data_IF_505654307746
#
_entry.id   IF_505654307746
#
_cell.length_a   1.000
_cell.length_b   1.000
_cell.length_c   1.000
_cell.angle_alpha   90.00
_cell.angle_beta   90.00
_cell.angle_gamma   90.00
#
_symmetry.space_group_name_H-M   'P 1'
#
loop_
_entity.id
_entity.type
_entity.pdbx_description
1 polymer ?
#
# COMPACT_ATOMS: atom_id res chain seq x y z
N UNK A 1 7.90 20.87 28.08
CA UNK A 1 6.45 21.14 27.75
C UNK A 1 6.01 20.05 27.46
N UNK A 2 5.04 19.55 28.09
CA UNK A 2 4.33 18.40 27.46
C UNK A 2 3.22 18.96 26.34
N UNK A 3 3.59 19.28 24.58
CA UNK A 3 2.52 19.68 23.64
C UNK A 3 1.52 18.17 23.80
N UNK A 4 0.63 18.52 24.28
CA UNK A 4 -0.84 17.76 23.87
C UNK A 4 -1.06 18.12 22.63
N UNK A 5 -0.38 17.10 21.48
CA UNK A 5 -0.92 16.85 20.73
C UNK A 5 -2.32 16.34 20.00
N UNK A 6 -2.97 17.69 19.92
CA UNK A 6 -4.45 18.04 19.55
C UNK A 6 -4.68 17.11 18.69
N UNK A 7 -5.57 15.74 18.09
CA UNK A 7 -5.86 14.86 16.90
C UNK A 7 -6.74 15.76 16.01
N UNK A 8 -5.95 15.20 15.05
CA UNK A 8 -6.10 16.58 13.73
C UNK A 8 -8.35 16.48 13.86
N UNK A 9 -9.08 17.31 12.93
CA UNK A 9 -9.92 17.35 12.90
C UNK A 9 -10.25 16.33 11.51
N UNK A 10 -10.72 15.20 11.58
CA UNK A 10 -11.28 14.33 10.41
C UNK A 10 -12.56 14.23 10.27
N UNK A 11 -12.89 13.88 8.74
CA UNK A 11 -14.34 13.88 8.28
C UNK A 11 -14.26 12.73 7.82
N UNK A 12 -15.38 11.63 8.18
CA UNK A 12 -15.62 9.88 7.13
C UNK A 12 -16.40 11.15 6.41
N UNK A 13 -15.65 10.34 5.06
CA UNK A 13 -16.19 10.48 3.79
C UNK A 13 -16.49 8.91 2.94
N UNK A 14 -17.60 9.33 1.99
CA UNK A 14 -17.62 7.95 0.89
C UNK A 14 -17.82 8.68 -0.59
N UNK A 15 -16.88 7.75 -1.17
CA UNK A 15 -16.51 8.28 -2.35
C UNK A 15 -17.64 7.62 -3.57
N UNK A 16 -18.24 7.70 -4.20
CA UNK A 16 -18.71 6.92 -4.95
C UNK A 16 -17.77 6.74 -6.43
N UNK A 17 -17.08 6.10 -6.95
CA UNK A 17 -16.58 5.84 -8.28
C UNK A 17 -17.14 4.31 -8.92
N UNK A 18 -16.89 5.08 -10.74
CA UNK A 18 -17.52 4.31 -11.54
C UNK A 18 -15.82 3.90 -12.64
N UNK A 19 -15.61 2.67 -12.18
CA UNK A 19 -14.52 2.10 -12.90
C UNK A 19 -14.42 1.66 -13.92
N UNK A 20 -14.02 1.07 -15.26
CA UNK A 20 -14.14 0.68 -16.40
C UNK A 20 -12.71 0.06 -16.84
N UNK A 21 -12.41 -1.25 -16.50
CA UNK A 21 -10.89 -1.37 -16.73
C UNK A 21 -10.73 -3.07 -17.04
N UNK A 22 -10.18 -3.30 -17.70
CA UNK A 22 -10.11 -5.12 -18.17
C UNK A 22 -9.23 -5.64 -17.00
N UNK A 23 -10.20 -6.88 -17.04
CA UNK A 23 -9.56 -7.99 -15.81
C UNK A 23 -9.01 -9.41 -16.37
N UNK A 24 -8.18 -9.42 -15.74
CA UNK A 24 -7.46 -10.71 -15.68
C UNK A 24 -8.71 -11.59 -15.24
N UNK A 25 -8.83 -13.11 -16.00
CA UNK A 25 -9.38 -14.36 -15.53
C UNK A 25 -8.32 -15.26 -14.63
N UNK A 26 -8.61 -14.94 -13.46
CA UNK A 26 -7.41 -15.22 -12.30
C UNK A 26 -8.22 -17.16 -12.22
N UNK A 27 -7.15 -18.05 -12.45
CA UNK A 27 -7.15 -19.08 -12.40
C UNK A 27 -6.50 -19.56 -10.97
N UNK A 28 -7.04 -18.93 -9.59
CA UNK A 28 -6.76 -20.06 -8.52
C UNK A 28 -8.16 -19.92 -8.15
N UNK A 29 -8.35 -21.33 -7.47
CA UNK A 29 -9.23 -21.96 -6.47
C UNK A 29 -8.73 -21.45 -5.24
N UNK A 30 -9.32 -20.84 -4.05
CA UNK A 30 -9.12 -21.21 -3.10
C UNK A 30 -9.84 -21.24 -1.84
N UNK A 31 -9.99 -22.74 -1.59
CA UNK A 31 -11.46 -22.83 -0.63
C UNK A 31 -11.17 -22.90 1.31
N UNK A 32 -9.85 -23.24 1.16
CA UNK A 32 -9.01 -23.56 2.69
C UNK A 32 -7.68 -23.45 2.77
N UNK A 33 -7.02 -23.62 3.92
CA UNK A 33 -5.76 -22.97 4.23
C UNK A 33 -4.58 -23.93 3.63
N UNK A 34 -5.22 -25.18 3.09
CA UNK A 34 -4.20 -25.71 2.14
C UNK A 34 -4.17 -25.29 0.47
N UNK A 35 -5.35 -24.76 0.06
CA UNK A 35 -5.17 -24.05 -1.23
C UNK A 35 -4.58 -22.52 -1.04
N UNK A 36 -4.75 -22.18 -0.02
CA UNK A 36 -4.30 -20.17 -0.20
C UNK A 36 -2.26 -20.84 0.32
N UNK A 37 -1.91 -21.93 1.15
CA UNK A 37 -0.28 -22.67 0.78
C UNK A 37 -0.37 -23.00 -0.76
N UNK A 38 -0.70 -23.77 -1.47
CA UNK A 38 -0.69 -23.99 -2.73
C UNK A 38 -0.31 -22.77 -3.32
N UNK A 39 -1.52 -21.72 -3.30
CA UNK A 39 -0.96 -20.29 -4.16
C UNK A 39 0.29 -20.22 -3.95
N UNK A 40 0.59 -19.62 -2.36
CA UNK A 40 1.44 -19.24 -1.97
C UNK A 40 3.07 -20.21 -2.79
N UNK A 41 2.86 -21.22 -2.69
CA UNK A 41 3.56 -21.76 -3.19
C UNK A 41 4.10 -21.72 -5.06
N UNK A 42 2.75 -21.68 -5.57
CA UNK A 42 2.76 -20.98 -7.09
C UNK A 42 3.57 -19.48 -6.93
N UNK A 43 2.87 -18.66 -6.17
CA UNK A 43 3.40 -17.29 -6.10
C UNK A 43 5.15 -17.40 -6.17
N UNK A 44 5.60 -18.12 -4.88
CA UNK A 44 7.08 -17.98 -4.34
C UNK A 44 7.92 -18.54 -4.86
N UNK A 45 7.42 -20.50 -5.82
CA UNK A 45 8.81 -21.35 -6.41
C UNK A 45 8.93 -20.80 -7.85
N UNK A 46 8.61 -19.75 -8.32
CA UNK A 46 8.63 -19.41 -9.92
C UNK A 46 10.27 -18.49 -9.85
N UNK A 47 10.81 -18.84 -11.29
CA UNK A 47 11.48 -18.13 -12.00
C UNK A 47 10.93 -17.58 -12.82
N UNK A 48 11.01 -15.77 -12.53
CA UNK A 48 10.68 -14.46 -12.84
C UNK A 48 9.93 -15.06 -14.28
N UNK A 49 8.53 -15.36 -14.88
CA UNK A 49 7.55 -15.23 -15.88
C UNK A 49 8.39 -16.22 -16.50
N UNK A 50 8.96 -17.58 -16.66
CA UNK A 50 8.58 -18.44 -17.44
C UNK A 50 7.64 -18.80 -18.64
N UNK A 51 7.30 -19.16 -19.52
CA UNK A 51 6.29 -20.17 -20.28
C UNK A 51 6.46 -21.41 -19.48
N UNK A 52 7.27 -22.26 -18.31
CA UNK A 52 7.15 -22.90 -17.66
C UNK A 52 6.58 -23.19 -16.14
N UNK A 53 6.28 -21.55 -15.67
CA UNK A 53 5.61 -21.47 -14.55
C UNK A 53 4.91 -20.65 -14.74
N UNK A 54 3.43 -20.47 -15.12
CA UNK A 54 2.97 -19.41 -15.61
C UNK A 54 2.12 -19.10 -14.02
N UNK A 55 1.65 -17.58 -13.99
CA UNK A 55 0.91 -17.23 -13.32
C UNK A 55 -0.34 -17.89 -13.08
N UNK A 56 -1.30 -17.60 -12.24
CA UNK A 56 -2.71 -18.33 -11.91
C UNK A 56 -3.47 -18.09 -12.67
N UNK A 57 -3.43 -16.87 -13.57
CA UNK A 57 -3.81 -16.57 -14.88
C UNK A 57 -4.41 -16.83 -16.17
N UNK A 58 -5.54 -17.37 -16.42
CA UNK A 58 -5.57 -17.43 -18.01
C UNK A 58 -6.23 -17.06 -18.74
N UNK A 59 -4.81 -16.81 -20.06
CA UNK A 59 -4.18 -16.06 -20.68
C UNK A 59 -4.29 -14.50 -20.71
N UNK A 60 -4.55 -13.40 -21.33
CA UNK A 60 -4.46 -11.99 -21.43
C UNK A 60 -4.91 -11.48 -20.37
N UNK A 61 -5.26 -9.72 -20.51
CA UNK A 61 -6.26 -8.91 -20.23
C UNK A 61 -7.65 -9.12 -21.08
N UNK A 62 -9.03 -9.47 -20.20
CA UNK A 62 -9.92 -9.79 -21.49
C UNK A 62 -10.41 -8.20 -21.36
N UNK A 63 -11.77 -8.47 -22.14
CA UNK A 63 -12.61 -6.88 -22.23
C UNK A 63 -12.94 -6.21 -21.11
N UNK A 64 -13.35 -4.95 -21.38
CA UNK A 64 -13.64 -3.36 -20.21
C UNK A 64 -14.84 -4.06 -19.64
N UNK A 65 -14.80 -4.24 -18.34
CA UNK A 65 -15.88 -4.06 -17.23
C UNK A 65 -15.93 -3.01 -16.85
N UNK A 66 -17.56 -2.67 -16.28
CA UNK A 66 -17.40 -1.31 -15.34
C UNK A 66 -18.08 -1.96 -14.18
N UNK A 67 -17.48 -1.29 -13.27
CA UNK A 67 -18.20 -1.70 -12.05
C UNK A 67 -18.43 -0.34 -11.15
N UNK A 68 -18.86 -0.65 -9.98
CA UNK A 68 -19.39 0.28 -9.28
C UNK A 68 -18.39 0.52 -7.97
N UNK A 69 -18.42 1.47 -7.51
CA UNK A 69 -17.30 1.08 -5.52
C UNK A 69 -17.78 1.98 -5.11
N UNK A 70 -17.58 2.00 -3.83
CA UNK A 70 -17.42 3.37 -2.65
C UNK A 70 -16.72 2.93 -1.62
N UNK A 71 -15.55 4.25 -2.22
CA UNK A 71 -14.36 4.47 -1.06
C UNK A 71 -14.44 5.23 0.06
N UNK A 72 -13.95 4.13 1.27
CA UNK A 72 -14.37 4.92 2.36
C UNK A 72 -12.85 5.29 2.59
N UNK A 73 -13.13 7.07 3.29
CA UNK A 73 -11.67 7.70 3.84
C UNK A 73 -11.99 8.61 4.83
N UNK A 74 -11.15 9.50 5.54
CA UNK A 74 -11.19 10.09 6.05
C UNK A 74 -10.24 11.29 6.03
N UNK A 75 -10.84 12.34 5.62
CA UNK A 75 -10.65 13.62 5.21
C UNK A 75 -9.85 14.59 6.14
N UNK A 76 -9.05 14.78 6.42
CA UNK A 76 -8.19 15.63 7.57
C UNK A 76 -7.52 16.82 6.87
N UNK A 77 -7.65 17.92 8.03
CA UNK A 77 -6.93 18.96 7.75
C UNK A 77 -7.36 20.02 6.71
N UNK A 78 -6.99 21.31 6.36
CA UNK A 78 -7.60 21.73 5.80
C UNK A 78 -6.33 22.38 4.25
N UNK A 79 -4.89 22.00 4.48
CA UNK A 79 -4.15 22.63 3.56
C UNK A 79 -4.47 22.43 2.15
N UNK A 80 -4.02 23.25 1.77
CA UNK A 80 -4.56 23.26 -0.19
C UNK A 80 -3.59 22.26 -0.57
N UNK A 81 -2.60 21.61 -0.59
CA UNK A 81 -2.21 20.21 -0.53
C UNK A 81 -2.33 19.38 0.05
N UNK A 82 -2.86 18.48 -0.95
CA UNK A 82 -3.27 17.00 -0.59
C UNK A 82 -2.89 15.51 -0.71
N UNK A 83 -2.54 14.88 0.47
CA UNK A 83 -1.80 13.96 0.83
C UNK A 83 -2.78 12.89 0.81
N UNK A 84 -2.99 12.21 -0.59
CA UNK A 84 -3.72 10.65 -0.41
C UNK A 84 -2.54 9.58 -0.29
N UNK A 85 -3.05 8.85 1.20
CA UNK A 85 -2.48 7.60 1.44
C UNK A 85 -2.96 6.28 1.05
N UNK A 86 -1.85 5.23 0.71
CA UNK A 86 -2.53 4.39 -0.34
C UNK A 86 -2.03 3.24 0.39
N UNK A 87 -2.43 2.46 1.33
CA UNK A 87 -1.38 1.29 1.89
C UNK A 87 -1.67 -0.34 1.51
N UNK A 88 -0.62 -0.63 2.10
CA UNK A 88 0.05 -2.27 1.59
C UNK A 88 -1.25 -3.46 1.55
N UNK A 89 -0.63 -4.34 1.67
CA UNK A 89 -1.32 -5.47 1.45
C UNK A 89 -1.52 -6.29 2.80
N UNK A 90 -1.87 -6.50 3.55
CA UNK A 90 -2.51 -7.11 4.62
C UNK A 90 -2.42 -5.92 5.94
N UNK A 91 -3.13 -4.88 5.07
CA UNK A 91 -3.16 -3.80 5.35
C UNK A 91 -4.49 -2.93 5.78
N UNK A 92 -4.71 -1.98 6.29
CA UNK A 92 -5.98 -0.80 5.96
C UNK A 92 -5.10 0.88 6.39
N UNK A 93 -6.10 1.80 5.93
CA UNK A 93 -5.99 3.09 6.62
C UNK A 93 -5.62 2.87 7.80
N UNK A 94 -5.55 2.69 8.91
CA UNK A 94 -5.14 2.74 9.69
C UNK A 94 -3.61 2.70 10.30
N UNK A 95 -2.95 1.84 9.18
CA UNK A 95 -1.45 1.79 9.05
C UNK A 95 -0.90 3.61 9.25
N UNK A 96 -1.47 4.52 8.34
CA UNK A 96 -1.17 5.33 8.69
C UNK A 96 -1.82 6.87 9.59
N UNK A 97 -2.73 6.08 10.55
CA UNK A 97 -3.33 6.86 11.30
C UNK A 97 -3.88 5.76 12.96
N UNK A 98 -2.72 5.15 13.50
CA UNK A 98 -2.88 4.17 14.27
C UNK A 98 -4.06 5.35 15.77
N UNK A 99 -4.63 4.26 16.20
CA UNK A 99 -5.87 4.97 17.28
C UNK A 99 -5.54 4.22 18.78
N UNK A 100 -4.06 3.18 18.84
CA UNK A 100 -3.73 3.22 20.00
C UNK A 100 -3.50 4.12 20.86
N UNK A 101 -3.54 4.03 22.34
CA UNK A 101 -3.36 5.16 23.30
C UNK A 101 -1.72 5.66 22.99
N UNK A 102 -1.44 6.17 23.29
CA UNK A 102 0.04 6.95 23.42
C UNK A 102 0.85 6.39 22.08
N UNK A 103 0.14 6.38 20.94
CA UNK A 103 0.75 6.37 19.49
C UNK A 103 0.75 7.29 19.01
N UNK A 104 0.84 8.77 18.83
CA UNK A 104 0.79 10.16 18.61
C UNK A 104 1.80 9.60 17.18
N UNK A 105 3.16 10.02 17.71
CA UNK A 105 3.87 9.58 17.01
C UNK A 105 4.18 9.05 16.02
N UNK A 106 3.45 7.35 16.11
CA UNK A 106 3.16 7.17 14.95
C UNK A 106 2.21 7.35 13.71
N UNK A 107 1.66 8.38 13.68
CA UNK A 107 0.43 8.95 13.12
C UNK A 107 0.61 9.98 12.36
N UNK A 108 1.04 9.62 11.12
CA UNK A 108 1.15 10.10 9.61
C UNK A 108 0.31 11.24 9.52
N UNK A 109 -0.89 10.73 9.49
CA UNK A 109 -1.96 11.40 9.40
C UNK A 109 -1.84 12.96 10.26
N UNK A 110 -1.86 12.91 11.63
CA UNK A 110 -1.82 13.19 12.47
C UNK A 110 -1.09 14.46 12.57
N UNK A 111 0.51 14.55 12.00
CA UNK A 111 2.08 14.54 11.96
C UNK A 111 1.18 15.51 10.48
N UNK A 112 1.03 14.96 9.59
CA UNK A 112 1.11 15.81 8.03
C UNK A 112 -0.27 17.17 8.13
N UNK A 113 -0.94 16.96 8.80
CA UNK A 113 -1.99 17.89 9.01
C UNK A 113 -1.28 18.82 10.14
N UNK A 114 -0.33 18.78 11.01
CA UNK A 114 0.23 19.29 12.24
C UNK A 114 1.22 20.35 11.07
N UNK A 115 2.13 19.80 9.85
CA UNK A 115 2.62 20.49 9.28
C UNK A 115 1.99 20.91 7.79
N UNK A 116 0.81 21.33 8.03
CA UNK A 116 -0.14 22.46 7.14
C UNK A 116 -1.06 21.24 5.90
N UNK A 117 -0.51 20.08 5.84
CA UNK A 117 -1.20 19.38 4.82
C UNK A 117 -2.61 19.01 4.93
N UNK A 118 -3.27 18.86 3.93
CA UNK A 118 -4.84 17.80 3.94
C UNK A 118 -4.60 16.42 3.59
N UNK A 119 -5.02 15.60 4.31
CA UNK A 119 -4.53 14.19 3.93
C UNK A 119 -5.81 13.31 3.49
N UNK A 120 -6.28 12.48 2.05
CA UNK A 120 -7.19 12.05 2.48
C UNK A 120 -6.88 10.21 2.42
N UNK A 121 -6.83 9.60 3.82
CA UNK A 121 -6.47 8.42 4.01
C UNK A 121 -8.16 7.14 3.41
N UNK A 122 -7.37 6.27 3.06
CA UNK A 122 -8.44 5.27 2.22
C UNK A 122 -8.30 4.26 2.22
N UNK A 123 -9.21 3.47 2.62
CA UNK A 123 -9.22 1.55 2.72
C UNK A 123 -9.32 1.32 0.78
N UNK A 124 -8.63 0.71 0.84
CA UNK A 124 -8.80 0.28 -0.98
C UNK A 124 -10.30 -0.74 -0.64
N UNK A 125 -10.23 -0.76 -2.28
CA UNK A 125 -11.67 -1.11 -2.64
C UNK A 125 -11.20 -3.25 -2.02
N UNK A 126 -12.55 -3.47 -1.04
CA UNK A 126 -12.36 -4.95 -0.77
C UNK A 126 -11.87 -4.77 0.79
N UNK A 127 -11.48 -3.47 1.35
CA UNK A 127 -10.47 -3.68 2.26
C UNK A 127 -11.78 -2.86 3.46
N UNK A 128 -11.54 -3.15 4.62
CA UNK A 128 -12.02 -2.04 5.62
C UNK A 128 -13.62 -1.70 5.10
N UNK A 129 -13.35 -0.30 5.76
CA UNK A 129 -15.26 -0.04 5.50
C UNK A 129 -15.52 0.30 3.78
N UNK A 130 -14.92 0.09 2.73
CA UNK A 130 -14.85 0.73 1.50
C UNK A 130 -15.58 -0.35 0.64
N UNK A 131 -16.19 -0.83 -0.28
CA UNK A 131 -17.22 -1.65 -0.65
C UNK A 131 -16.75 -2.98 -0.53
N UNK A 132 -17.34 -4.41 -0.07
CA UNK A 132 -17.12 -5.44 -0.60
C UNK A 132 -17.19 -5.96 -1.88
N UNK A 133 -16.35 -6.38 -3.01
CA UNK A 133 -15.49 -6.77 -4.00
C UNK A 133 -15.47 -8.27 -4.10
N UNK A 134 -15.86 -9.18 -5.29
CA UNK A 134 -15.19 -10.25 -5.78
C UNK A 134 -13.66 -10.22 -5.71
N UNK A 135 -13.00 -11.54 -4.55
CA UNK A 135 -11.49 -11.13 -4.51
C UNK A 135 -11.01 -11.58 -5.66
N UNK A 136 -11.59 -12.24 -6.54
CA UNK A 136 -10.69 -12.77 -7.91
C UNK A 136 -10.96 -11.84 -8.91
N UNK A 137 -12.21 -11.25 -9.57
CA UNK A 137 -12.25 -10.37 -10.60
C UNK A 137 -12.46 -8.69 -10.25
N UNK A 138 -12.62 -8.62 -8.98
CA UNK A 138 -12.44 -6.99 -8.70
C UNK A 138 -11.03 -6.06 -8.14
N UNK A 139 -10.77 -7.67 -7.25
CA UNK A 139 -9.71 -7.38 -6.51
C UNK A 139 -8.20 -7.57 -7.76
N UNK A 140 -7.99 -6.10 -7.86
CA UNK A 140 -6.96 -6.76 -9.27
C UNK A 140 -6.01 -5.18 -9.04
N UNK A 141 -4.79 -5.50 -9.06
CA UNK A 141 -3.75 -4.40 -9.03
C UNK A 141 -4.52 -3.21 -9.98
N UNK A 142 -5.03 -3.64 -11.22
CA UNK A 142 -5.28 -1.98 -12.52
C UNK A 142 -6.10 -1.82 -12.04
N UNK A 143 -6.92 -2.47 -11.60
CA UNK A 143 -8.32 -1.92 -11.19
C UNK A 143 -7.80 -0.88 -10.05
N UNK A 144 -7.25 -1.53 -9.00
CA UNK A 144 -6.88 -0.16 -7.91
C UNK A 144 -5.99 0.95 -8.22
N UNK A 145 -4.96 0.90 -9.20
CA UNK A 145 -4.48 1.61 -9.79
C UNK A 145 -5.70 2.78 -10.45
N UNK A 146 -6.33 2.08 -11.42
CA UNK A 146 -7.66 3.13 -11.64
C UNK A 146 -8.69 3.67 -10.58
N UNK A 147 -8.67 3.35 -9.46
CA UNK A 147 -9.54 3.81 -8.19
C UNK A 147 -8.55 5.02 -7.41
N UNK A 148 -7.21 4.65 -7.73
CA UNK A 148 -6.07 5.62 -7.21
C UNK A 148 -6.35 6.86 -8.13
N UNK A 149 -6.55 6.74 -9.32
CA UNK A 149 -6.61 7.72 -10.90
C UNK A 149 -7.81 8.43 -10.44
N UNK A 150 -8.82 7.68 -10.10
CA UNK A 150 -10.09 8.54 -9.50
C UNK A 150 -10.18 8.95 -8.52
N UNK A 151 -9.31 8.67 -7.54
CA UNK A 151 -9.07 9.19 -6.08
C UNK A 151 -8.40 10.66 -6.41
N UNK A 152 -7.44 10.77 -7.75
CA UNK A 152 -6.45 11.94 -7.95
C UNK A 152 -7.37 12.83 -8.41
N UNK A 153 -8.46 12.48 -9.05
CA UNK A 153 -9.16 13.66 -9.81
C UNK A 153 -10.14 14.14 -8.85
N UNK A 154 -10.86 13.58 -7.39
CA UNK A 154 -11.20 13.98 -6.82
C UNK A 154 -11.11 14.92 -5.60
N UNK A 155 -9.57 14.53 -5.58
CA UNK A 155 -9.07 15.52 -4.98
C UNK A 155 -8.77 17.02 -5.60
N UNK A 156 -8.60 16.96 -6.85
CA UNK A 156 -7.99 18.04 -7.55
C UNK A 156 -9.79 18.89 -7.56
N UNK A 157 -11.00 18.23 -8.27
CA UNK A 157 -11.84 18.38 -8.67
C UNK A 157 -13.11 18.77 -7.90
N UNK A 158 -13.33 18.03 -6.78
CA UNK A 158 -14.30 18.00 -5.77
C UNK A 158 -13.75 18.87 -4.60
N UNK A 159 -12.54 17.82 -3.99
CA UNK A 159 -11.62 18.81 -2.65
C UNK A 159 -11.03 20.04 -2.80
N UNK A 160 -11.03 20.23 -4.10
CA UNK A 160 -10.16 21.55 -5.09
C UNK A 160 -9.32 21.82 -4.27
N UNK A 161 -8.04 20.94 -4.43
CA UNK A 161 -6.32 20.69 -3.75
C UNK A 161 -5.61 21.37 -4.59
N UNK A 162 -5.25 22.45 -4.29
CA UNK A 162 -4.42 23.23 -5.96
C UNK A 162 -2.88 21.76 -5.90
N UNK A 163 -2.88 20.98 -5.35
CA UNK A 163 -1.01 20.22 -5.32
C UNK A 163 -1.96 18.96 -4.62
N UNK A 164 -1.59 17.84 -5.29
CA UNK A 164 -1.92 16.23 -5.13
C UNK A 164 -0.55 15.99 -4.18
N UNK A 165 -0.41 15.06 -3.69
CA UNK A 165 1.04 14.38 -3.62
C UNK A 165 -0.12 12.62 -2.98
N UNK A 166 1.19 11.90 -3.94
CA UNK A 166 0.43 10.73 -3.92
C UNK A 166 1.30 9.63 -3.08
N UNK A 167 1.35 9.46 -1.53
CA UNK A 167 2.61 8.08 -0.74
C UNK A 167 1.70 7.13 -0.69
N UNK A 168 2.10 6.03 -0.97
CA UNK A 168 2.04 4.56 -1.12
C UNK A 168 2.82 3.77 -0.22
N UNK A 169 2.13 2.95 0.41
CA UNK A 169 3.17 1.44 1.29
C UNK A 169 3.31 0.72 0.19
N UNK A 170 4.17 -0.21 0.36
CA UNK A 170 4.05 -1.66 -0.07
C UNK A 170 3.91 -1.63 -1.39
N UNK A 171 2.39 -2.37 -1.30
CA UNK A 171 1.41 -2.89 -2.83
C UNK A 171 1.07 -1.25 -3.12
N UNK A 172 0.52 -0.64 -1.60
CA UNK A 172 0.31 0.57 -2.35
C UNK A 172 1.14 1.80 -2.70
N UNK A 173 2.32 1.41 -2.35
CA UNK A 173 3.52 2.36 -3.13
C UNK A 173 3.47 1.97 -4.85
N UNK A 174 3.32 0.49 -4.99
CA UNK A 174 3.24 0.09 -6.32
C UNK A 174 2.34 0.82 -7.35
N UNK A 175 1.05 0.91 -6.51
CA UNK A 175 0.09 1.36 -6.82
C UNK A 175 0.06 3.36 -7.01
N UNK A 176 0.65 3.60 -6.29
CA UNK A 176 0.67 4.82 -6.32
C UNK A 176 1.63 5.48 -7.41
N UNK A 177 3.06 4.62 -7.92
CA UNK A 177 3.87 4.87 -8.90
C UNK A 177 3.12 4.99 -10.12
N UNK A 178 2.04 3.55 -10.78
CA UNK A 178 1.81 3.33 -11.84
C UNK A 178 0.59 4.79 -12.11
N UNK A 179 -0.32 5.46 -10.83
CA UNK A 179 -1.12 5.74 -10.74
C UNK A 179 -0.59 7.31 -11.37
N UNK A 180 0.63 7.58 -10.47
CA UNK A 180 1.38 9.15 -10.91
C UNK A 180 2.07 8.79 -12.33
N UNK A 181 2.51 7.59 -12.92
CA UNK A 181 2.98 7.53 -13.95
C UNK A 181 1.63 7.81 -15.04
N UNK A 182 0.55 6.93 -14.59
CA UNK A 182 -1.25 7.08 -15.53
C UNK A 182 -1.46 8.77 -15.64
N UNK A 183 -1.11 9.73 -14.93
CA UNK A 183 -1.87 11.05 -14.35
C UNK A 183 -0.63 12.32 -14.29
N UNK A 184 -0.17 11.94 -14.97
CA UNK A 184 1.47 12.95 -14.70
C UNK A 184 1.18 14.44 -14.43
N UNK A 185 -0.24 14.53 -15.40
CA UNK A 185 -0.21 16.54 -14.52
C UNK A 185 -0.66 16.70 -13.53
N UNK A 186 -1.29 15.67 -13.10
CA UNK A 186 -1.90 15.87 -11.91
C UNK A 186 -1.72 15.50 -10.21
N UNK A 187 -0.40 14.81 -10.59
CA UNK A 187 0.25 14.67 -9.24
C UNK A 187 1.64 15.04 -9.42
N UNK A 188 2.14 15.90 -8.39
CA UNK A 188 2.70 17.18 -7.57
C UNK A 188 3.57 16.31 -7.39
N UNK A 189 4.17 15.84 -6.28
CA UNK A 189 5.33 14.79 -5.81
C UNK A 189 4.72 13.08 -5.55
N UNK A 190 5.56 12.14 -5.47
CA UNK A 190 5.16 10.78 -5.20
C UNK A 190 6.08 10.43 -4.30
N UNK A 191 6.24 9.67 -2.88
CA UNK A 191 6.78 9.08 -1.55
C UNK A 191 6.40 7.79 -1.97
N UNK A 192 7.02 6.96 -1.84
CA UNK A 192 7.13 5.80 -2.10
C UNK A 192 7.36 4.94 -0.50
N UNK A 193 7.07 4.25 0.22
CA UNK A 193 7.80 3.55 1.21
C UNK A 193 7.41 1.67 1.10
N UNK A 194 8.63 1.05 1.54
CA UNK A 194 8.42 -0.69 1.56
C UNK A 194 8.39 -0.63 0.09
N UNK A 195 8.77 -0.28 -0.53
CA UNK A 195 9.26 -0.21 -2.01
C UNK A 195 10.79 -0.71 -2.69
N UNK A 196 11.25 -1.26 -3.29
CA UNK A 196 12.35 -1.60 -4.15
C UNK A 196 12.55 -1.18 -5.54
N UNK A 197 11.32 -1.35 -6.04
CA UNK A 197 10.95 -1.83 -7.64
C UNK A 197 11.45 -2.94 -7.96
N UNK A 198 11.58 -3.66 -7.67
CA UNK A 198 11.56 -4.99 -7.81
C UNK A 198 10.64 -6.06 -6.95
N UNK A 199 10.18 -7.20 -7.52
CA UNK A 199 9.54 -8.26 -6.91
C UNK A 199 10.68 -9.53 -6.73
N UNK A 200 11.97 -9.65 -6.48
CA UNK A 200 12.81 -10.48 -6.65
C UNK A 200 13.12 -11.15 -4.75
N UNK A 201 12.57 -10.35 -4.49
CA UNK A 201 12.32 -10.33 -2.84
C UNK A 201 10.91 -10.89 -2.43
N UNK A 202 9.93 -11.53 -3.29
CA UNK A 202 8.82 -11.33 -2.78
C UNK A 202 8.23 -12.89 -2.01
N UNK A 203 9.53 -13.78 -2.07
CA UNK A 203 9.43 -15.47 -1.89
C UNK A 203 9.67 -15.23 -0.16
N UNK A 204 10.44 -14.00 0.59
CA UNK A 204 10.43 -13.84 1.96
C UNK A 204 9.38 -13.84 2.57
N UNK A 205 8.54 -12.12 1.83
CA UNK A 205 7.23 -11.83 2.25
C UNK A 205 6.24 -13.07 2.30
N UNK A 206 5.76 -13.65 0.95
CA UNK A 206 4.30 -14.56 0.80
C UNK A 206 4.63 -16.10 2.08
N UNK A 207 6.00 -16.22 1.96
CA UNK A 207 6.53 -17.25 3.04
C UNK A 207 6.48 -16.92 4.59
N UNK A 208 6.77 -15.81 4.65
CA UNK A 208 6.69 -15.18 6.68
C UNK A 208 5.50 -14.74 6.64
N UNK A 209 4.92 -13.88 5.64
CA UNK A 209 3.27 -13.75 6.19
C UNK A 209 2.26 -15.05 6.62
N UNK A 210 2.64 -16.05 5.73
CA UNK A 210 1.84 -17.84 5.68
C UNK A 210 0.87 -17.71 5.42
N UNK A 211 0.02 -17.39 4.46
CA UNK A 211 -1.21 -16.89 4.02
C UNK A 211 -2.45 -17.80 4.74
N UNK A 212 -3.33 -17.72 5.02
CA UNK A 212 -4.24 -18.04 5.39
C UNK A 212 -5.65 -17.50 5.14
N UNK A 213 -6.63 -17.97 4.87
CA UNK A 213 -7.86 -17.86 4.43
C UNK A 213 -8.87 -16.75 5.58
N UNK A 214 -8.85 -15.92 5.02
CA UNK A 214 -9.26 -14.68 6.08
C UNK A 214 -10.84 -15.13 6.94
N UNK A 215 -11.65 -15.42 6.17
CA UNK A 215 -12.99 -16.03 6.62
C UNK A 215 -12.75 -17.11 7.63
N UNK A 216 -11.66 -17.95 7.36
CA UNK A 216 -11.36 -19.06 8.21
C UNK A 216 -10.39 -18.58 9.77
N UNK A 217 -10.01 -17.58 9.58
CA UNK A 217 -8.95 -17.37 10.88
C UNK A 217 -9.50 -16.05 11.06
N UNK A 218 -10.57 -15.59 11.16
CA UNK A 218 -11.22 -14.57 12.46
C UNK A 218 -12.50 -14.59 11.59
N UNK A 219 -13.28 -15.72 11.43
CA UNK A 219 -14.72 -15.68 11.56
C UNK A 219 -15.57 -14.39 11.98
N UNK A 220 -15.63 -13.73 13.24
CA UNK A 220 -16.28 -12.55 13.29
C UNK A 220 -15.93 -11.06 12.73
N UNK A 221 -14.78 -11.24 12.35
CA UNK A 221 -14.32 -9.83 11.29
C UNK A 221 -15.06 -10.20 9.77
N UNK A 222 -14.16 -11.66 9.37
CA UNK A 222 -14.62 -11.77 7.76
C UNK A 222 -15.32 -12.97 7.24
N UNK A 223 -16.01 -13.20 8.14
CA UNK A 223 -16.75 -14.37 7.97
C UNK A 223 -17.84 -14.27 6.43
N UNK A 224 -18.00 -12.91 6.50
CA UNK A 224 -19.11 -12.41 5.20
C UNK A 224 -18.07 -12.43 3.66
N UNK A 225 -16.98 -12.47 3.68
CA UNK A 225 -15.76 -12.14 2.85
C UNK A 225 -16.02 -14.02 2.00
N UNK A 226 -15.66 -14.02 0.88
CA UNK A 226 -15.37 -15.01 0.12
C UNK A 226 -14.59 -15.75 0.22
N UNK A 227 -13.72 -16.94 0.08
CA UNK A 227 -12.70 -17.98 0.14
C UNK A 227 -11.37 -17.16 -0.39
N UNK A 228 -11.52 -16.29 -1.94
CA UNK A 228 -10.31 -15.93 -2.28
C UNK A 228 -9.82 -14.87 -0.97
N UNK A 229 -10.28 -14.44 -0.25
CA UNK A 229 -9.58 -13.00 0.64
C UNK A 229 -8.80 -14.35 1.97
N UNK A 230 -7.45 -13.96 1.32
CA UNK A 230 -6.30 -14.60 2.36
C UNK A 230 -5.67 -12.83 3.26
N UNK A 231 -5.62 -13.64 4.41
CA UNK A 231 -4.47 -12.74 5.46
C UNK A 231 -3.48 -13.67 5.95
N UNK A 232 -2.41 -13.02 6.78
CA UNK A 232 -1.28 -13.47 7.28
C UNK A 232 -1.78 -14.62 8.51
N UNK A 233 -0.79 -15.29 8.84
CA UNK A 233 -1.48 -16.45 9.83
C UNK A 233 -1.56 -16.49 11.71
N UNK A 234 -1.10 -15.57 11.53
CA UNK A 234 -0.70 -14.77 13.11
C UNK A 234 0.02 -13.57 13.15
N UNK A 235 0.46 -13.11 14.69
CA UNK A 235 1.00 -11.90 14.84
C UNK A 235 2.50 -12.11 14.62
N UNK A 236 2.98 -13.33 14.97
CA UNK A 236 4.59 -13.75 14.90
C UNK A 236 4.80 -13.60 12.81
N UNK A 237 4.14 -13.76 12.17
CA UNK A 237 3.96 -13.76 10.89
C UNK A 237 4.20 -12.46 10.37
N UNK A 238 3.31 -11.71 10.97
CA UNK A 238 3.05 -10.21 10.28
C UNK A 238 4.25 -9.19 10.99
N UNK A 239 4.62 -9.96 12.44
CA UNK A 239 5.78 -9.15 12.41
C UNK A 239 7.05 -9.30 12.22
N UNK A 240 7.32 -10.60 11.56
CA UNK A 240 8.38 -11.01 11.01
C UNK A 240 8.60 -10.71 9.63
N UNK A 241 7.55 -9.71 8.59
CA UNK A 241 7.27 -9.37 7.63
C UNK A 241 7.10 -7.88 7.78
N UNK A 242 6.52 -6.96 8.46
CA UNK A 242 6.23 -5.70 8.75
C UNK A 242 7.46 -5.28 9.83
N UNK A 243 8.06 -5.60 10.65
CA UNK A 243 9.13 -4.87 11.89
C UNK A 243 10.43 -5.47 12.00
N UNK A 244 11.22 -4.59 12.72
CA UNK A 244 12.55 -5.26 12.44
C UNK A 244 12.80 -4.80 14.22
N UNK A 245 13.49 -6.11 14.91
CA UNK A 245 13.86 -5.98 16.41
C UNK A 245 15.72 -4.93 16.29
N UNK A 246 15.68 -4.20 17.04
CA UNK A 246 14.75 -3.92 17.72
C UNK A 246 14.03 -2.16 17.98
N UNK A 247 13.71 -2.02 17.12
CA UNK A 247 13.43 -0.84 16.76
C UNK A 247 11.79 -0.18 16.41
N UNK A 248 10.81 -1.24 16.98
CA UNK A 248 9.61 -1.13 17.38
C UNK A 248 9.19 -1.06 18.40
N UNK A 249 7.66 -0.93 19.02
CA UNK A 249 7.86 -1.28 20.31
C UNK A 249 6.53 -2.31 20.32
N UNK A 250 6.59 -3.62 20.61
CA UNK A 250 5.32 -5.09 20.84
C UNK A 250 4.26 -4.87 20.68
N UNK A 251 3.49 -4.32 21.66
CA UNK A 251 2.14 -3.71 21.58
C UNK A 251 2.16 -2.80 19.94
N UNK A 252 2.72 -2.46 19.27
CA UNK A 252 2.54 -2.03 17.78
C UNK A 252 2.39 -3.07 16.95
N UNK A 253 3.03 -4.17 17.19
CA UNK A 253 2.73 -5.15 16.15
C UNK A 253 1.76 -6.22 16.77
N UNK A 254 1.68 -5.93 17.70
CA UNK A 254 0.11 -6.29 18.49
C UNK A 254 -1.19 -6.36 18.18
N UNK A 255 -0.95 -4.51 18.05
CA UNK A 255 -2.25 -3.57 17.24
C UNK A 255 -2.27 -3.69 15.99
N UNK A 256 -1.42 -4.14 15.36
CA UNK A 256 -1.34 -3.62 13.95
C UNK A 256 -2.02 -5.57 13.31
N UNK A 257 -1.90 -6.54 13.76
CA UNK A 257 -2.73 -7.80 13.88
C UNK A 257 -3.81 -7.54 14.50
N UNK A 258 -4.06 -6.97 15.21
CA UNK A 258 -5.18 -7.01 16.09
C UNK A 258 -6.62 -5.99 15.49
N UNK A 259 -5.95 -5.13 14.79
CA UNK A 259 -6.79 -4.13 14.92
C UNK A 259 -6.31 -3.04 13.01
N UNK A 260 -5.04 -2.97 12.60
CA UNK A 260 -5.01 -2.66 11.27
C UNK A 260 -5.13 -3.73 10.05
N UNK A 261 -4.63 -4.85 10.37
CA UNK A 261 -4.61 -5.71 9.65
C UNK A 261 -6.15 -6.47 9.29
N UNK A 262 -6.05 -6.01 7.56
CA UNK A 262 -6.96 -6.42 6.77
C UNK A 262 -6.82 -7.43 5.81
N UNK A 263 -7.86 -8.34 5.53
CA UNK A 263 -7.26 -9.34 4.13
C UNK A 263 -7.43 -8.61 2.92
N UNK A 264 -6.82 -9.25 2.00
CA UNK A 264 -6.86 -9.28 0.47
C UNK A 264 -7.06 -9.98 -0.61
N UNK A 265 -7.47 -9.68 -1.70
CA UNK A 265 -8.05 -10.42 -2.84
C UNK A 265 -7.02 -11.28 -3.20
N UNK A 266 -7.25 -12.76 -3.31
CA UNK A 266 -6.82 -13.55 -4.53
C UNK A 266 -5.79 -13.33 -6.12
N UNK A 267 -6.58 -12.21 -6.82
CA UNK A 267 -6.12 -11.38 -7.54
C UNK A 267 -5.52 -10.61 -7.40
N UNK A 268 -5.10 -10.18 -6.90
CA UNK A 268 -4.40 -8.62 -6.25
C UNK A 268 -2.94 -8.94 -6.51
N UNK A 269 -2.20 -10.14 -5.61
CA UNK A 269 -1.08 -10.43 -6.45
C UNK A 269 -0.59 -10.84 -7.58
N UNK A 270 -1.39 -12.13 -8.43
CA UNK A 270 -0.91 -12.53 -9.80
C UNK A 270 -1.13 -11.04 -10.53
N UNK A 271 -1.74 -10.54 -10.26
CA UNK A 271 -2.43 -9.12 -11.11
C UNK A 271 -1.15 -8.36 -11.01
N UNK A 272 -0.31 -8.02 -10.17
CA UNK A 272 0.97 -7.46 -9.42
C UNK A 272 2.05 -8.13 -10.54
N UNK A 273 1.91 -9.26 -9.92
CA UNK A 273 3.35 -10.17 -11.06
C UNK A 273 3.03 -9.64 -12.57
N UNK A 274 1.88 -10.01 -13.19
CA UNK A 274 1.39 -9.60 -14.39
C UNK A 274 1.36 -8.19 -15.44
N UNK A 275 1.18 -7.18 -14.29
CA UNK A 275 1.26 -5.96 -14.95
C UNK A 275 2.53 -5.01 -15.31
N UNK A 276 2.78 -4.78 -16.71
CA UNK A 276 4.07 -4.22 -17.04
C UNK A 276 3.99 -3.04 -16.07
N UNK A 277 5.48 -2.66 -15.41
CA UNK A 277 5.43 -1.25 -14.52
C UNK A 277 5.93 -0.34 -15.80
N UNK A 278 4.83 1.18 -15.57
CA UNK A 278 5.90 2.33 -16.66
C UNK A 278 5.89 2.84 -15.98
N UNK A 279 7.26 2.99 -14.67
CA UNK A 279 7.59 3.76 -14.02
C UNK A 279 8.19 5.30 -14.39
N UNK A 280 9.44 4.96 -15.78
CA UNK A 280 9.62 5.48 -16.67
C UNK A 280 8.81 7.00 -17.38
N UNK A 281 7.70 6.88 -16.84
CA UNK A 281 6.34 8.19 -16.93
C UNK A 281 6.47 8.60 -16.02
N UNK A 282 6.76 8.42 -15.10
CA UNK A 282 6.84 9.32 -13.52
C UNK A 282 7.20 10.56 -13.87
N UNK A 283 6.50 11.81 -13.56
CA UNK A 283 7.14 12.66 -14.03
C UNK A 283 7.45 13.67 -12.84
N UNK A 284 7.26 13.52 -11.99
CA UNK A 284 6.71 14.26 -10.15
C UNK A 284 8.10 13.99 -9.79
N UNK A 285 8.34 14.70 -8.77
CA UNK A 285 9.58 14.34 -7.99
C UNK A 285 9.22 13.57 -6.95
N UNK A 286 9.94 12.38 -6.94
CA UNK A 286 9.87 11.29 -6.09
C UNK A 286 10.83 11.05 -5.17
N UNK A 287 10.41 10.37 -3.45
CA UNK A 287 11.29 10.27 -2.74
C UNK A 287 11.14 8.99 -2.43
N UNK A 288 11.79 8.06 -2.16
CA UNK A 288 11.66 6.28 -1.95
C UNK A 288 12.33 6.31 -0.42
N UNK A 289 11.50 5.97 0.41
CA UNK A 289 12.04 5.33 1.77
C UNK A 289 11.95 4.31 2.58
N UNK A 290 13.61 3.58 2.58
CA UNK A 290 13.31 2.24 2.91
C UNK A 290 13.86 1.69 4.24
N UNK A 291 13.08 0.98 4.52
CA UNK A 291 13.74 0.32 6.14
C UNK A 291 15.09 -0.47 5.65
N UNK A 292 16.33 -0.44 6.42
CA UNK A 292 16.98 -0.91 6.18
C UNK A 292 16.99 -2.72 6.63
N UNK A 293 15.96 -3.08 7.53
CA UNK A 293 15.62 -4.37 7.57
C UNK A 293 14.35 -4.90 7.07
N UNK A 294 14.02 -4.35 6.00
CA UNK A 294 12.95 -4.79 5.54
C UNK A 294 13.48 -6.17 4.77
N UNK A 295 12.49 -7.04 5.19
CA UNK A 295 11.86 -8.77 4.71
C UNK A 295 11.65 -8.61 3.58
N UNK A 296 9.91 -7.73 3.51
CA UNK A 296 9.52 -8.14 2.19
C UNK A 296 9.75 -7.48 1.09
N UNK A 297 10.52 -6.30 0.99
CA UNK A 297 11.14 -5.83 0.00
C UNK A 297 12.18 -5.71 -0.71
N UNK A 298 13.09 -5.93 0.24
CA UNK A 298 14.84 -6.37 0.54
C UNK A 298 15.17 -7.55 0.86
N UNK A 299 14.21 -8.49 1.08
CA UNK A 299 14.86 -9.90 1.94
C UNK A 299 15.40 -9.68 3.16
N UNK A 300 15.55 -8.52 4.04
CA UNK A 300 16.30 -8.46 5.35
C UNK A 300 17.58 -7.59 5.05
N UNK A 301 17.85 -6.85 3.92
CA UNK A 301 18.76 -6.00 4.16
C UNK A 301 18.53 -5.02 2.62
N UNK A 302 18.42 -3.83 3.22
CA UNK A 302 17.81 -2.74 1.80
C UNK A 302 18.94 -1.79 1.38
N UNK A 303 20.10 -1.80 2.35
CA UNK A 303 21.39 -0.99 1.57
C UNK A 303 22.03 -1.26 0.32
N UNK A 304 21.80 -0.57 -0.63
CA UNK A 304 21.97 -0.20 -2.11
C UNK A 304 21.45 -1.11 -2.75
N UNK A 305 19.98 -1.58 -2.86
CA UNK A 305 18.88 -2.02 -3.52
C UNK A 305 18.17 -1.14 -4.15
N UNK A 306 18.16 -0.18 -3.98
CA UNK A 306 17.75 1.43 -4.70
C UNK A 306 19.01 2.01 -5.60
N UNK A 307 19.89 1.54 -5.73
CA UNK A 307 21.05 2.16 -6.10
C UNK A 307 20.78 2.42 -7.98
N UNK A 308 20.23 1.52 -8.61
CA UNK A 308 19.40 1.37 -9.91
C UNK A 308 18.52 1.79 -10.62
N UNK A 309 17.49 1.96 -8.68
CA UNK A 309 16.16 2.71 -9.36
C UNK A 309 15.77 4.06 -10.31
N UNK A 310 16.95 4.85 -10.45
CA UNK A 310 16.71 5.62 -11.09
C UNK A 310 16.63 5.20 -12.51
N UNK A 311 17.20 4.29 -12.82
CA UNK A 311 17.19 3.63 -14.33
C UNK A 311 15.71 3.25 -14.70
N UNK A 312 14.35 3.01 -13.78
CA UNK A 312 13.38 2.77 -13.83
C UNK A 312 12.30 4.12 -13.44
N UNK A 313 13.09 5.21 -13.19
CA UNK A 313 12.48 6.92 -13.15
C UNK A 313 12.91 7.53 -13.47
N UNK A 314 12.96 6.98 -15.30
CA UNK A 314 13.68 7.97 -16.09
C UNK A 314 13.61 9.63 -16.22
N UNK A 315 11.98 9.81 -15.88
CA UNK A 315 11.17 10.85 -16.23
C UNK A 315 11.11 11.80 -15.31
N UNK A 316 11.52 11.13 -13.73
CA UNK A 316 11.20 11.91 -12.58
C UNK A 316 12.05 13.22 -12.53
N UNK A 317 11.48 14.07 -12.09
CA UNK A 317 12.70 15.23 -11.94
C UNK A 317 13.25 15.63 -11.07
N UNK A 318 13.24 14.72 -9.99
CA UNK A 318 13.88 14.69 -8.98
C UNK A 318 13.79 13.13 -8.53
N UNK A 319 14.90 12.30 -7.98
CA UNK A 319 14.49 10.94 -7.19
C UNK A 319 15.40 11.19 -6.16
N UNK A 320 14.84 10.88 -5.51
CA UNK A 320 15.88 10.58 -3.80
C UNK A 320 15.58 9.31 -2.86
N UNK A 321 16.36 8.63 -2.68
CA UNK A 321 16.49 7.68 -2.12
C UNK A 321 17.15 7.44 -0.78
N UNK A 322 16.45 6.77 0.36
CA UNK A 322 17.17 6.40 1.84
C UNK A 322 16.75 5.23 1.74
N UNK A 323 18.16 4.10 2.17
CA UNK A 323 17.78 2.69 2.26
C UNK A 323 18.22 1.79 2.97
N UNK A 324 18.51 3.01 4.35
CA UNK A 324 18.96 2.63 5.48
C UNK A 324 18.72 2.80 6.52
N UNK A 325 17.21 3.17 6.82
CA UNK A 325 16.61 3.39 7.87
C UNK A 325 16.34 2.61 9.16
N UNK A 326 16.74 2.56 10.32
CA UNK A 326 16.72 1.57 11.27
C UNK A 326 14.84 0.60 11.76
N UNK A 327 14.62 0.43 10.78
CA UNK A 327 13.23 -0.40 10.74
C UNK A 327 13.21 -1.59 9.75
N UNK A 328 12.10 -2.03 9.65
CA UNK A 328 11.88 -3.41 8.90
C UNK A 328 10.92 -2.55 8.24
N UNK A 329 9.30 -2.82 7.24
CA UNK A 329 8.75 -2.82 5.78
C UNK A 329 7.89 -1.89 6.77
N UNK A 330 7.15 -2.08 7.85
CA UNK A 330 6.43 -1.46 8.25
C UNK A 330 6.89 0.32 8.79
N UNK A 331 7.26 0.79 8.04
CA UNK A 331 8.36 2.66 8.66
C UNK A 331 7.89 3.25 9.40
N UNK A 332 6.27 3.34 8.84
CA UNK A 332 5.50 4.13 9.90
C UNK A 332 5.47 3.65 11.66
N UNK A 333 5.54 2.16 11.92
CA UNK A 333 4.72 2.00 12.66
C UNK A 333 6.39 1.81 13.90
N UNK A 334 7.50 1.70 13.45
CA UNK A 334 9.08 1.84 14.01
C UNK A 334 8.82 3.25 15.21
N UNK A 335 10.39 2.90 15.68
CA UNK A 335 10.56 4.13 16.42
C UNK A 335 10.97 5.33 15.92
N UNK A 336 11.55 5.39 14.33
CA UNK A 336 12.10 6.29 13.78
C UNK A 336 10.95 7.33 13.01
N UNK A 337 9.78 6.50 12.87
CA UNK A 337 8.69 7.40 12.18
C UNK A 337 8.64 8.61 12.36
N UNK A 338 8.47 9.23 13.60
CA UNK A 338 8.79 11.00 13.67
C UNK A 338 9.82 11.45 12.36
N UNK A 339 10.92 11.03 12.56
CA UNK A 339 12.18 11.29 11.44
C UNK A 339 11.76 10.88 10.26
N UNK A 340 11.34 10.03 10.13
CA UNK A 340 10.86 9.46 8.13
C UNK A 340 9.91 10.63 8.25
N UNK A 341 8.93 11.30 9.09
CA UNK A 341 7.68 12.05 8.77
C UNK A 341 8.61 13.41 8.10
N UNK A 342 9.40 13.58 9.30
CA UNK A 342 10.43 15.21 9.17
C UNK A 342 11.12 15.21 7.96
N UNK A 343 11.72 13.80 7.49
CA UNK A 343 12.35 13.49 6.30
C UNK A 343 11.19 13.90 5.00
N UNK A 344 10.04 13.23 4.64
CA UNK A 344 8.82 13.63 3.66
C UNK A 344 8.22 15.31 3.51
N UNK A 345 8.59 15.45 4.88
CA UNK A 345 7.71 17.06 4.97
C UNK A 345 9.34 17.83 4.61
N UNK A 346 10.48 17.79 4.76
CA UNK A 346 11.43 18.18 4.35
C UNK A 346 11.34 18.65 2.72
N UNK A 347 11.36 16.81 1.90
CA UNK A 347 11.08 16.74 0.78
C UNK A 347 10.28 17.53 0.05
N UNK A 348 9.37 17.15 0.35
CA UNK A 348 8.21 18.16 -0.29
C UNK A 348 7.86 19.80 -0.01
N UNK A 349 8.57 20.57 0.87
CA UNK A 349 9.43 21.54 0.97
C UNK A 349 10.27 21.91 0.28
N UNK A 350 10.75 21.45 -0.24
CA UNK A 350 12.24 21.54 -0.80
C UNK A 350 11.57 21.37 -2.53
N UNK A 351 10.34 20.22 -2.95
CA UNK A 351 10.01 20.59 -4.04
C UNK A 351 9.04 21.78 -4.43
N UNK A 352 8.45 22.56 -3.35
CA UNK A 352 7.74 23.34 -3.21
C UNK A 352 6.31 22.80 -3.34
N UNK A 353 5.82 21.70 -2.33
CA UNK A 353 4.42 21.15 -2.50
C UNK A 353 4.06 21.14 -1.16
#
# INVERSE_FOLDING_TARGET
>A
MTSTSRKSSCSEVRIPLTISESRFDINATVRDNWDAVSLTFNLTSRVFNTPDDPLPIAGGLGEKVTSNYTVAASLCGTGSTMIITTHGIIESRRYFQPNLSDSAQYSFVDAAVAAGYSVLNYDRIGVGESSTINSSTDAQFQVEVNVLNALVTYARETAHAEKVVLLGHSYGAYISALSAAATTSAVDALVLTGFSGTLQYFAPFASGAGFRVARLQDPARWGHLDSGYLTTSDVYALTYVGFADPYFEKRMAEWTFAVACEPFGVGELPTLLATPWAFGNVTAPTLVLQGRYDVSACGGDCVGVLDTLAEDFTAATVLETVDDLPAGHDLFLHTIAPQVFDTIFGFLSEQNV
#
